data_IF_258434361623
#
_entry.id   IF_258434361623
#
_cell.length_a   1.000
_cell.length_b   1.000
_cell.length_c   1.000
_cell.angle_alpha   90.00
_cell.angle_beta   90.00
_cell.angle_gamma   90.00
#
_symmetry.space_group_name_H-M   'P 1'
#
loop_
_entity.id
_entity.type
_entity.pdbx_description
1 polymer ?
#
# COMPACT_ATOMS: atom_id res chain seq x y z
N UNK A 1 -16.82 -2.19 9.45
CA UNK A 1 -17.08 -0.92 8.86
C UNK A 1 -15.70 -1.18 7.71
N UNK A 2 -14.65 -0.98 7.69
CA UNK A 2 -13.72 -0.92 6.61
C UNK A 2 -13.68 -1.87 5.47
N UNK A 3 -14.09 -3.30 6.34
CA UNK A 3 -14.03 -4.45 5.08
C UNK A 3 -15.40 -3.89 4.31
N UNK A 4 -16.33 -3.25 4.90
CA UNK A 4 -17.62 -3.01 4.01
C UNK A 4 -17.07 -1.83 2.61
N UNK A 5 -16.21 -0.61 3.92
CA UNK A 5 -15.68 0.21 2.43
C UNK A 5 -15.11 -0.38 1.33
N UNK A 6 -14.01 -1.41 1.71
CA UNK A 6 -13.11 -1.97 0.90
C UNK A 6 -13.89 -2.71 -0.23
N UNK A 7 -14.93 -3.15 -0.26
CA UNK A 7 -16.14 -4.55 -0.95
C UNK A 7 -16.88 -3.44 -1.57
N UNK A 8 -17.27 -2.41 -1.30
CA UNK A 8 -17.94 -0.96 -1.62
C UNK A 8 -16.58 0.13 -2.45
N UNK A 9 -15.86 -0.30 -2.70
CA UNK A 9 -14.99 0.83 -3.75
C UNK A 9 -14.58 0.13 -4.52
N UNK A 10 -14.30 0.83 -5.70
CA UNK A 10 -14.29 -0.04 -6.87
C UNK A 10 -13.10 -0.88 -7.19
N UNK A 11 -12.76 -2.09 -7.68
CA UNK A 11 -12.17 -3.01 -7.96
C UNK A 11 -11.12 -2.62 -8.96
N UNK A 12 -10.34 -1.98 -9.48
CA UNK A 12 -9.80 -1.84 -10.24
C UNK A 12 -8.45 -2.95 -10.98
N UNK A 13 -8.34 -3.11 -12.42
CA UNK A 13 -7.66 -4.06 -12.85
C UNK A 13 -5.71 -4.00 -12.17
N UNK A 14 -5.40 -4.68 -11.54
CA UNK A 14 -3.99 -4.59 -11.01
C UNK A 14 -2.95 -4.32 -11.89
N UNK A 15 -1.80 -3.22 -12.41
CA UNK A 15 -0.78 -3.62 -13.19
C UNK A 15 0.09 -3.93 -12.59
N UNK A 16 1.02 -4.94 -13.40
CA UNK A 16 2.48 -5.08 -13.14
C UNK A 16 3.39 -3.96 -13.69
N UNK A 17 4.93 -4.94 -12.99
CA UNK A 17 6.11 -4.01 -13.49
C UNK A 17 6.26 -4.35 -14.93
N UNK A 18 6.04 -5.60 -15.75
CA UNK A 18 6.16 -5.37 -17.21
C UNK A 18 5.22 -4.80 -18.05
N UNK A 19 4.24 -4.02 -17.36
CA UNK A 19 3.31 -3.16 -17.93
C UNK A 19 3.79 -1.75 -18.27
N UNK A 20 5.30 -2.08 -17.27
CA UNK A 20 6.23 -0.41 -17.79
C UNK A 20 7.07 -0.16 -17.65
N UNK A 21 7.77 -1.53 -18.72
CA UNK A 21 9.22 -1.74 -19.52
C UNK A 21 9.25 -0.70 -20.29
N UNK A 22 8.88 -0.35 -20.99
CA UNK A 22 9.10 0.39 -22.39
C UNK A 22 8.62 1.96 -22.11
N UNK A 23 7.95 2.20 -20.58
CA UNK A 23 7.33 3.56 -20.17
C UNK A 23 8.11 4.51 -19.79
N UNK A 24 8.48 6.08 -20.09
CA UNK A 24 9.13 7.19 -19.36
C UNK A 24 8.23 7.27 -18.56
N UNK A 25 8.58 6.95 -17.00
CA UNK A 25 7.89 7.69 -15.88
C UNK A 25 8.47 8.46 -15.15
N UNK A 26 9.54 9.18 -15.73
CA UNK A 26 10.54 10.36 -14.98
C UNK A 26 11.80 9.63 -13.78
N UNK A 27 11.88 10.85 -13.29
CA UNK A 27 13.26 10.60 -11.91
C UNK A 27 12.10 9.54 -10.98
N UNK A 28 10.42 10.58 -11.06
CA UNK A 28 9.61 10.30 -9.71
C UNK A 28 8.41 10.01 -9.76
N UNK A 29 7.90 9.09 -10.17
CA UNK A 29 6.38 8.45 -10.36
C UNK A 29 5.53 8.72 -9.61
N UNK A 30 4.22 9.19 -9.84
CA UNK A 30 2.82 9.33 -9.25
C UNK A 30 2.44 7.00 -9.16
N UNK A 31 2.25 6.57 -8.23
CA UNK A 31 2.17 5.17 -7.92
C UNK A 31 0.34 5.46 -7.61
N UNK A 32 -0.69 4.92 -8.11
CA UNK A 32 -2.27 5.27 -7.99
C UNK A 32 -2.09 3.67 -7.59
N UNK A 33 -2.38 3.59 -6.25
CA UNK A 33 -3.26 2.51 -5.53
C UNK A 33 -4.70 1.87 -5.45
N UNK A 34 -5.23 0.53 -5.20
CA UNK A 34 -6.70 0.33 -4.98
C UNK A 34 -6.98 1.16 -4.33
N UNK A 35 -8.56 1.40 -5.10
CA UNK A 35 -9.34 2.42 -4.00
C UNK A 35 -10.18 1.64 -2.87
N UNK A 36 -9.82 0.24 -2.72
CA UNK A 36 -10.27 -0.58 -1.92
C UNK A 36 -9.43 -0.44 -0.90
N UNK A 37 -8.11 -0.11 -0.76
CA UNK A 37 -6.92 -0.09 0.32
C UNK A 37 -7.24 0.98 1.46
N UNK A 38 -7.47 -0.26 2.67
CA UNK A 38 -7.73 1.13 3.76
C UNK A 38 -6.46 0.66 4.83
N UNK A 39 -5.87 1.74 5.34
CA UNK A 39 -4.91 1.56 6.11
C UNK A 39 -5.32 2.07 7.60
N UNK A 40 -5.25 1.09 9.16
CA UNK A 40 -5.89 1.15 9.98
C UNK A 40 -4.96 1.55 11.06
N UNK A 41 -5.00 1.64 11.58
CA UNK A 41 -4.37 1.95 13.17
C UNK A 41 -5.30 1.39 14.66
N UNK A 42 -5.05 0.18 15.36
CA UNK A 42 -5.41 -0.26 16.24
C UNK A 42 -4.99 -0.23 17.26
N UNK A 43 -5.56 -0.08 18.90
CA UNK A 43 -4.44 -0.49 20.13
C UNK A 43 -4.95 -1.81 20.30
N UNK A 44 -5.94 -2.25 19.62
CA UNK A 44 -6.22 -3.82 20.27
C UNK A 44 -5.85 -4.96 18.93
N UNK A 45 -5.58 -6.38 19.27
CA UNK A 45 -5.09 -7.16 18.37
C UNK A 45 -6.55 -7.07 17.28
N UNK A 46 -6.39 -6.96 15.96
CA UNK A 46 -7.34 -7.07 14.84
C UNK A 46 -6.74 -8.28 14.30
N UNK A 47 -6.14 -8.33 13.89
CA UNK A 47 -5.61 -9.68 13.03
C UNK A 47 -5.61 -10.92 13.95
N UNK A 48 -5.74 -10.87 14.95
CA UNK A 48 -5.99 -12.29 15.93
C UNK A 48 -7.40 -12.22 15.97
N UNK A 49 -8.25 -11.35 15.98
CA UNK A 49 -9.32 -11.53 15.56
C UNK A 49 -10.06 -11.95 14.20
N UNK A 50 -9.72 -11.23 13.65
CA UNK A 50 -10.19 -11.73 12.12
C UNK A 50 -9.41 -12.95 11.52
N UNK A 51 -8.31 -13.81 11.92
CA UNK A 51 -7.82 -15.23 11.88
C UNK A 51 -8.50 -15.74 12.54
N UNK A 52 -8.78 -15.60 13.61
CA UNK A 52 -10.38 -16.73 14.55
C UNK A 52 -11.27 -16.82 13.66
N UNK A 53 -11.89 -15.64 13.12
CA UNK A 53 -12.96 -16.23 12.13
C UNK A 53 -12.77 -16.60 10.92
N UNK A 54 -11.71 -16.24 10.17
CA UNK A 54 -11.66 -17.01 8.90
C UNK A 54 -11.09 -18.52 9.10
N UNK A 55 -10.79 -19.40 10.20
CA UNK A 55 -10.46 -20.32 10.26
C UNK A 55 -11.46 -21.86 10.79
N UNK A 56 -12.26 -21.09 11.20
CA UNK A 56 -13.07 -21.96 11.95
C UNK A 56 -12.50 -22.61 13.32
N UNK A 57 -11.62 -21.94 13.71
CA UNK A 57 -10.73 -22.62 14.59
C UNK A 57 -11.47 -21.57 16.30
N UNK A 58 -12.34 -22.60 16.88
CA UNK A 58 -12.09 -22.56 18.33
C UNK A 58 -10.34 -22.51 19.08
N UNK A 59 -10.13 -22.05 19.53
CA UNK A 59 -8.95 -22.15 20.33
C UNK A 59 -7.78 -21.39 19.95
N UNK A 60 -7.66 -20.08 19.54
CA UNK A 60 -6.74 -19.55 19.34
C UNK A 60 -6.75 -18.18 20.48
N UNK A 61 -7.02 -18.44 22.02
CA UNK A 61 -7.27 -17.15 22.85
C UNK A 61 -5.61 -17.08 23.38
N UNK A 62 -4.95 -16.70 22.43
CA UNK A 62 -3.55 -15.98 22.71
C UNK A 62 -3.85 -14.58 23.32
N UNK A 63 -3.39 -14.24 24.33
CA UNK A 63 -3.82 -13.18 25.09
C UNK A 63 -3.26 -12.00 24.50
N UNK A 64 -4.64 -10.93 24.46
CA UNK A 64 -4.77 -9.67 24.19
C UNK A 64 -3.94 -8.72 24.62
N UNK A 65 -2.51 -8.65 23.82
CA UNK A 65 -1.51 -7.75 24.36
C UNK A 65 -1.97 -6.38 23.80
N UNK A 66 -1.86 -5.23 24.32
CA UNK A 66 -1.70 -4.14 23.65
C UNK A 66 -1.15 -3.48 23.00
N UNK A 67 -1.14 -4.14 22.17
CA UNK A 67 0.51 -3.45 21.37
C UNK A 67 -0.41 -2.94 20.04
N UNK A 68 0.02 -1.40 19.32
CA UNK A 68 -0.76 -0.79 18.35
C UNK A 68 -0.46 -1.65 17.32
N UNK A 69 -1.63 -2.04 16.72
CA UNK A 69 -1.58 -2.60 14.82
C UNK A 69 -1.86 -1.78 14.14
N UNK A 70 -1.00 -1.58 12.85
CA UNK A 70 -0.89 -1.16 11.52
C UNK A 70 -1.43 -2.02 10.82
N UNK A 71 -2.33 -1.77 10.11
CA UNK A 71 -2.91 -3.07 9.35
C UNK A 71 -3.14 -2.37 7.92
N UNK A 72 -3.12 -3.08 6.58
CA UNK A 72 -3.44 -2.69 5.83
C UNK A 72 -4.59 -3.89 5.18
N UNK A 73 -5.56 -3.14 4.65
CA UNK A 73 -6.74 -4.21 4.09
C UNK A 73 -7.03 -3.93 2.50
N UNK A 74 -7.02 -4.68 1.89
CA UNK A 74 -8.02 -4.44 0.36
C UNK A 74 -8.88 -5.66 -0.02
N UNK A 75 -9.48 -5.23 -0.74
CA UNK A 75 -10.26 -6.08 -1.65
C UNK A 75 -9.43 -6.82 -3.33
N UNK A 76 -9.08 -7.98 -3.20
CA UNK A 76 -8.43 -8.95 -3.70
C UNK A 76 -9.50 -9.93 -4.64
N UNK A 77 -9.64 -9.25 -5.61
CA UNK A 77 -10.88 -9.80 -6.68
C UNK A 77 -12.49 -10.46 -5.51
N UNK A 78 -12.69 -11.35 -5.26
CA UNK A 78 -14.06 -11.28 -4.39
C UNK A 78 -13.48 -11.37 -2.55
N UNK A 79 -12.52 -11.60 -2.46
CA UNK A 79 -11.74 -11.54 -1.22
C UNK A 79 -11.01 -10.83 -0.59
N UNK A 80 -11.01 -10.44 0.85
CA UNK A 80 -10.20 -9.48 1.39
C UNK A 80 -9.06 -9.99 1.74
N UNK A 81 -8.12 -9.06 1.50
CA UNK A 81 -6.73 -9.40 2.20
C UNK A 81 -6.65 -8.50 3.52
N UNK A 82 -5.82 -8.91 4.46
CA UNK A 82 -5.38 -8.34 5.32
C UNK A 82 -3.64 -8.61 5.67
N UNK A 83 -2.72 -7.42 6.08
CA UNK A 83 -1.54 -7.91 6.48
C UNK A 83 -1.55 -6.94 7.41
N UNK A 84 -0.35 -7.43 8.49
CA UNK A 84 0.06 -6.47 9.27
C UNK A 84 1.29 -5.53 8.74
N UNK A 85 1.40 -4.85 9.07
CA UNK A 85 2.75 -3.20 8.86
C UNK A 85 3.53 -3.02 9.43
N UNK A 86 4.79 -3.06 9.83
CA UNK A 86 5.51 -2.18 10.59
C UNK A 86 5.29 -0.75 10.26
N UNK A 87 6.04 0.46 10.94
CA UNK A 87 5.91 1.63 10.79
C UNK A 87 5.98 2.60 9.45
N UNK A 88 7.11 1.85 8.94
CA UNK A 88 7.48 2.48 7.97
C UNK A 88 6.54 2.10 6.87
N UNK A 89 6.39 0.50 6.47
CA UNK A 89 5.47 0.04 5.61
C UNK A 89 4.16 1.06 5.42
N UNK A 90 4.05 1.29 6.64
CA UNK A 90 2.36 1.95 7.11
C UNK A 90 2.75 3.52 6.40
N UNK A 91 3.67 3.94 7.06
CA UNK A 91 3.87 5.20 6.14
C UNK A 91 4.14 5.81 4.58
N UNK A 92 5.01 4.30 4.56
CA UNK A 92 5.34 4.56 2.39
C UNK A 92 3.82 4.14 2.16
N UNK A 93 2.91 3.25 2.22
CA UNK A 93 1.92 2.82 1.88
C UNK A 93 0.72 4.49 2.08
N UNK A 94 0.82 4.42 3.15
CA UNK A 94 -0.28 6.10 3.45
C UNK A 94 0.52 7.09 2.20
N UNK A 95 1.29 7.24 2.24
CA UNK A 95 2.10 8.18 1.38
C UNK A 95 1.59 7.99 -0.06
N UNK A 96 1.29 6.85 -0.57
CA UNK A 96 0.84 6.48 -2.03
C UNK A 96 -0.52 6.89 -2.10
N UNK A 97 -1.27 6.42 -0.83
CA UNK A 97 -2.77 6.34 -1.16
C UNK A 97 -3.25 7.99 -0.99
N UNK A 98 -2.32 8.43 -0.11
CA UNK A 98 -2.85 9.84 -0.19
C UNK A 98 -2.06 10.90 -1.45
N UNK A 99 -1.58 10.27 -2.27
CA UNK A 99 -0.85 10.80 -3.85
C UNK A 99 0.05 11.29 -3.85
N UNK A 100 1.21 11.35 -2.74
CA UNK A 100 2.01 12.48 -2.10
C UNK A 100 3.53 12.30 -3.00
N UNK A 101 3.40 11.37 -3.72
CA UNK A 101 4.43 10.79 -4.83
C UNK A 101 5.50 10.03 -4.50
N UNK A 102 6.27 8.64 -5.26
CA UNK A 102 6.71 8.05 -4.72
C UNK A 102 7.99 8.37 -3.59
N UNK A 103 8.72 9.37 -4.20
CA UNK A 103 10.01 10.00 -3.43
C UNK A 103 9.46 10.16 -2.19
N UNK A 104 8.38 10.97 -2.06
CA UNK A 104 7.68 11.43 -0.39
C UNK A 104 7.73 10.22 0.32
N UNK A 105 7.00 9.47 -0.32
CA UNK A 105 7.32 8.05 0.23
C UNK A 105 7.89 6.90 1.00
N UNK A 106 9.16 7.42 -0.17
CA UNK A 106 10.19 5.90 0.37
C UNK A 106 10.99 7.04 1.62
N UNK A 107 11.24 8.56 1.65
CA UNK A 107 11.53 9.79 2.43
C UNK A 107 11.23 9.62 3.68
N UNK A 108 9.87 9.32 3.82
CA UNK A 108 9.09 9.10 5.05
C UNK A 108 9.10 7.79 5.79
N UNK A 109 9.51 6.85 4.61
CA UNK A 109 9.85 5.21 5.51
C UNK A 109 10.81 5.05 5.95
N UNK A 110 12.37 5.66 5.13
CA UNK A 110 13.53 5.88 5.67
C UNK A 110 13.51 6.50 6.74
N UNK A 111 13.03 7.77 7.03
CA UNK A 111 12.98 8.67 8.23
C UNK A 111 12.35 7.77 9.61
N UNK A 112 11.92 6.66 8.98
CA UNK A 112 11.29 5.83 10.37
C UNK A 112 12.20 5.02 10.68
N UNK A 113 12.79 4.13 9.72
CA UNK A 113 13.13 3.14 9.84
C UNK A 113 14.82 3.53 8.82
N UNK A 114 15.71 3.78 8.71
CA UNK A 114 16.74 3.60 8.18
C UNK A 114 17.09 2.07 6.54
N UNK A 115 16.37 1.20 7.64
CA UNK A 115 16.77 -0.17 7.26
C UNK A 115 15.27 -0.82 6.34
N UNK A 116 14.83 0.61 5.68
CA UNK A 116 13.74 0.29 4.63
C UNK A 116 13.65 0.07 3.52
N UNK A 117 13.66 -1.38 2.98
CA UNK A 117 14.06 -1.80 1.80
C UNK A 117 12.95 -1.39 0.73
N UNK A 118 12.77 -0.70 -0.30
CA UNK A 118 12.41 0.23 -1.13
C UNK A 118 11.79 -0.25 -2.32
N UNK A 119 12.87 -1.70 -2.48
CA UNK A 119 12.55 -2.50 -3.59
C UNK A 119 11.74 -4.01 -2.87
N UNK A 120 11.55 -4.23 -1.87
CA UNK A 120 11.08 -5.31 -1.55
C UNK A 120 9.71 -4.81 -1.53
N UNK A 121 9.17 -3.23 -1.04
CA UNK A 121 8.00 -3.03 -0.33
C UNK A 121 7.52 -2.37 -2.19
N UNK A 122 8.07 -2.28 -3.44
CA UNK A 122 7.71 -2.03 -4.57
C UNK A 122 7.30 -3.36 -4.51
N UNK A 123 7.95 -4.58 -4.73
CA UNK A 123 7.65 -5.77 -4.91
C UNK A 123 6.75 -6.46 -4.39
N UNK A 124 6.60 -5.96 -3.24
CA UNK A 124 4.89 -6.47 -2.30
C UNK A 124 3.86 -6.13 -2.84
N UNK A 125 4.34 -4.23 -3.46
CA UNK A 125 3.17 -4.00 -3.65
C UNK A 125 1.90 -4.16 -5.36
N UNK A 126 3.43 -4.30 -6.38
CA UNK A 126 3.09 -5.02 -7.41
C UNK A 126 2.28 -6.42 -7.88
N UNK A 127 2.88 -7.32 -6.72
CA UNK A 127 2.39 -8.68 -6.11
C UNK A 127 1.33 -9.03 -5.40
N UNK A 128 1.31 -8.24 -4.73
CA UNK A 128 -0.61 -8.14 -3.98
C UNK A 128 -1.40 -7.34 -4.63
N UNK A 129 -1.47 -6.66 -6.28
CA UNK A 129 -2.49 -6.19 -7.40
C UNK A 129 -2.57 -4.83 -6.57
N UNK A 130 -1.85 -4.10 -5.58
CA UNK A 130 -2.19 -2.95 -5.18
C UNK A 130 -2.03 -2.02 -6.33
N UNK A 131 -0.71 -2.13 -6.86
CA UNK A 131 -0.81 -1.02 -8.42
C UNK A 131 -1.92 -0.71 -9.51
N UNK A 132 -2.72 0.63 -9.75
CA UNK A 132 -3.98 0.49 -10.49
C UNK A 132 -3.01 1.21 -11.89
N UNK A 133 -2.05 2.19 -11.43
CA UNK A 133 -1.36 2.59 -12.72
C UNK A 133 -0.33 3.43 -12.27
N UNK A 134 0.68 3.66 -12.68
CA UNK A 134 1.88 4.59 -12.83
C UNK A 134 2.07 5.16 -13.71
N UNK A 135 2.00 6.68 -13.39
CA UNK A 135 2.20 8.07 -14.07
C UNK A 135 3.37 8.60 -14.02
N UNK A 136 4.43 9.98 -14.91
CA UNK A 136 5.20 10.18 -14.59
C UNK A 136 4.99 11.06 -14.09
N UNK A 137 5.47 11.43 -12.92
CA UNK A 137 5.28 12.54 -11.89
C UNK A 137 4.79 13.67 -11.87
N UNK A 138 4.17 15.05 -11.70
CA UNK A 138 4.02 15.70 -12.03
C UNK A 138 5.35 17.17 -11.71
N UNK A 139 6.61 16.82 -11.33
CA UNK A 139 7.85 17.54 -11.46
C UNK A 139 8.73 17.36 -12.17
N UNK A 140 8.16 16.41 -13.56
CA UNK A 140 9.06 16.51 -14.74
C UNK A 140 9.04 18.23 -15.10
N UNK A 141 9.90 18.44 -15.04
CA UNK A 141 9.86 19.60 -15.22
C UNK A 141 10.29 19.95 -17.00
N UNK A 142 9.13 20.00 -18.06
CA UNK A 142 9.55 20.61 -18.69
C UNK A 142 10.44 21.28 -19.13
N UNK A 143 11.78 21.15 -19.76
CA UNK A 143 12.65 22.20 -20.26
C UNK A 143 12.64 22.18 -21.56
N UNK A 144 11.15 22.56 -22.14
CA UNK A 144 11.16 22.95 -23.23
C UNK A 144 11.07 23.74 -23.76
N UNK A 145 12.33 25.23 -23.53
CA UNK A 145 12.68 26.38 -23.77
C UNK A 145 13.75 26.86 -24.28
N UNK A 146 13.62 27.22 -25.77
CA UNK A 146 15.10 27.93 -26.39
C UNK A 146 15.63 26.89 -27.31
N UNK A 147 15.06 26.80 -28.71
CA UNK A 147 15.51 26.77 -30.18
C UNK A 147 15.44 28.02 -30.39
N UNK A 148 15.95 29.26 -30.28
CA UNK A 148 15.71 30.46 -31.71
C UNK A 148 17.09 31.16 -31.61
#
# INVERSE_FOLDING_TARGET
WAIAEALDAASLPPRSLADFENTDLGTSPDILVQPSLRLIVSHWSILSVWTAHQQDAADRHGGWTRRAERVALWRAGDSIRLVQLDRANFAFLHSLKHGLGLEHAAGRALALDPGFDLVSALVHLFGDGLVTAVRAGANSHSNSWRQS
#
